data_IF_991037352989
#
_entry.id   IF_991037352989
#
_cell.length_a   1.000
_cell.length_b   1.000
_cell.length_c   1.000
_cell.angle_alpha   90.00
_cell.angle_beta   90.00
_cell.angle_gamma   90.00
#
_symmetry.space_group_name_H-M   'P 1'
#
loop_
_entity.id
_entity.type
_entity.pdbx_description
1 polymer ?
#
# COMPACT_ATOMS: atom_id res chain seq x y z
N UNK A 1 -19.59 -3.83 -9.14
CA UNK A 1 -18.59 -3.22 -9.15
C UNK A 1 -17.61 -3.39 -10.03
N UNK A 2 -17.41 -2.23 -10.28
CA UNK A 2 -16.53 -2.29 -12.20
C UNK A 2 -14.87 -1.85 -11.72
N UNK A 3 -13.62 -3.27 -12.26
CA UNK A 3 -12.64 -3.08 -12.14
C UNK A 3 -12.05 -2.88 -13.69
N UNK A 4 -11.25 -2.55 -13.53
CA UNK A 4 -10.22 -2.17 -15.29
C UNK A 4 -9.60 -3.59 -15.68
N UNK A 5 -9.67 -4.72 -14.71
CA UNK A 5 -9.27 -5.85 -14.90
C UNK A 5 -9.94 -7.01 -14.27
N UNK A 6 -10.36 -8.20 -14.62
CA UNK A 6 -11.22 -9.10 -14.49
C UNK A 6 -10.79 -10.04 -12.91
N UNK A 7 -10.47 -9.70 -11.89
CA UNK A 7 -10.08 -9.36 -10.55
C UNK A 7 -10.54 -8.76 -9.38
N UNK A 8 -11.48 -9.87 -8.67
CA UNK A 8 -11.93 -9.12 -7.85
C UNK A 8 -11.19 -8.09 -6.53
N UNK A 9 -11.97 -6.52 -6.43
CA UNK A 9 -10.79 -5.88 -5.51
C UNK A 9 -10.26 -6.40 -4.05
N UNK A 10 -11.04 -7.42 -3.66
CA UNK A 10 -10.49 -8.93 -2.36
C UNK A 10 -9.67 -9.31 -2.47
N UNK A 11 -9.14 -9.62 -3.58
CA UNK A 11 -7.80 -10.08 -4.40
C UNK A 11 -6.85 -8.71 -4.38
N UNK A 12 -7.32 -8.09 -5.55
CA UNK A 12 -6.61 -7.00 -6.02
C UNK A 12 -5.85 -5.82 -4.90
N UNK A 13 -6.70 -5.44 -4.20
CA UNK A 13 -6.05 -4.79 -3.03
C UNK A 13 -5.01 -5.71 -2.36
N UNK A 14 -4.95 -6.39 -1.72
CA UNK A 14 -3.91 -7.28 -0.81
C UNK A 14 -2.78 -7.57 -1.86
N UNK A 15 -3.26 -7.89 -3.02
CA UNK A 15 -1.88 -8.07 -4.25
C UNK A 15 -0.84 -7.28 -4.31
N UNK A 16 -1.36 -6.05 -3.94
CA UNK A 16 -0.53 -4.18 -3.59
C UNK A 16 0.43 -4.35 -3.09
N UNK A 17 0.44 -5.31 -1.96
CA UNK A 17 1.50 -5.65 -0.96
C UNK A 17 2.45 -6.84 -0.82
N UNK A 18 2.16 -7.61 -1.81
CA UNK A 18 2.88 -8.83 -1.79
C UNK A 18 5.09 -8.59 -1.95
N UNK A 19 4.95 -7.76 -3.23
CA UNK A 19 6.08 -6.96 -3.46
C UNK A 19 5.49 -5.06 -3.60
N UNK A 20 5.69 -4.62 -2.15
CA UNK A 20 4.79 -3.29 -2.49
C UNK A 20 4.81 -2.25 -3.47
N UNK A 21 6.06 -2.17 -3.88
CA UNK A 21 6.62 -1.31 -4.84
C UNK A 21 6.29 -1.62 -5.71
N UNK A 22 6.74 -2.73 -6.53
CA UNK A 22 6.57 -3.45 -7.98
C UNK A 22 4.94 -3.80 -7.95
N UNK A 23 4.42 -4.63 -7.04
CA UNK A 23 3.05 -5.31 -7.27
C UNK A 23 1.97 -3.74 -6.87
N UNK A 24 2.22 -3.02 -6.29
CA UNK A 24 1.21 -1.51 -6.49
C UNK A 24 1.70 -0.93 -7.44
N UNK A 25 3.00 -0.57 -8.40
CA UNK A 25 2.90 0.23 -9.39
C UNK A 25 2.40 -0.62 -10.58
N UNK A 26 2.28 -1.78 -10.33
CA UNK A 26 1.15 -3.02 -11.50
C UNK A 26 -0.06 -2.91 -11.57
N UNK A 27 -0.63 -2.74 -10.08
CA UNK A 27 -1.89 -2.25 -9.83
C UNK A 27 -2.55 -1.18 -10.13
N UNK A 28 -1.52 0.08 -9.82
CA UNK A 28 -1.86 1.20 -10.56
C UNK A 28 -2.00 1.15 -11.81
N UNK A 29 -1.09 0.61 -12.73
CA UNK A 29 -1.10 0.71 -14.11
C UNK A 29 -2.22 -0.14 -14.61
N UNK A 30 -2.72 -0.92 -14.15
CA UNK A 30 -3.65 -1.71 -14.47
C UNK A 30 -5.33 -1.22 -14.00
N UNK A 31 -5.19 -1.13 -13.13
CA UNK A 31 -6.43 -0.78 -12.17
C UNK A 31 -6.92 0.93 -12.34
N UNK A 32 -7.93 1.03 -12.98
CA UNK A 32 -7.94 2.23 -12.96
C UNK A 32 -9.46 3.08 -12.63
N UNK A 33 -10.32 1.98 -12.99
CA UNK A 33 -12.00 2.05 -12.59
C UNK A 33 -11.90 2.12 -11.21
N UNK A 34 -11.35 1.21 -10.02
CA UNK A 34 -11.59 0.60 -8.86
C UNK A 34 -11.15 1.67 -7.70
N UNK A 35 -11.84 2.24 -7.26
CA UNK A 35 -10.96 2.87 -6.04
C UNK A 35 -10.56 2.64 -4.99
N UNK A 36 -10.84 1.50 -4.30
CA UNK A 36 -10.57 1.07 -3.36
C UNK A 36 -9.42 0.14 -3.95
N UNK A 37 -8.81 -1.03 -4.41
CA UNK A 37 -8.00 -0.62 -5.02
C UNK A 37 -6.48 -0.06 -5.08
N UNK A 38 -6.88 0.97 -5.64
CA UNK A 38 -6.27 1.68 -6.30
C UNK A 38 -5.42 2.75 -4.86
N UNK A 39 -6.96 2.80 -3.93
CA UNK A 39 -5.77 3.46 -2.51
C UNK A 39 -4.68 2.42 -2.27
N UNK A 40 -5.14 1.01 -1.97
CA UNK A 40 -4.03 0.43 -1.76
C UNK A 40 -2.86 0.30 -2.35
N UNK A 41 -2.99 0.50 -3.81
CA UNK A 41 -2.05 0.01 -4.51
C UNK A 41 -1.19 1.73 -3.84
N UNK A 42 -1.38 2.70 -4.22
CA UNK A 42 -0.66 4.21 -4.02
C UNK A 42 -0.21 3.69 -2.36
N UNK A 43 -0.95 3.45 -1.20
CA UNK A 43 -0.71 3.21 -0.19
C UNK A 43 0.40 2.37 0.22
N UNK A 44 0.82 0.97 -0.81
CA UNK A 44 1.85 0.48 -0.83
C UNK A 44 3.37 1.54 -1.33
N UNK A 45 2.98 2.27 -2.74
CA UNK A 45 4.20 2.43 -3.19
C UNK A 45 4.49 3.29 -1.98
N UNK A 46 3.66 4.06 -1.41
CA UNK A 46 4.16 5.59 -1.00
C UNK A 46 4.67 5.07 0.45
N UNK A 47 4.18 3.84 0.89
CA UNK A 47 4.54 3.53 2.61
C UNK A 47 6.25 2.94 2.28
N UNK A 48 6.23 2.06 0.76
CA UNK A 48 7.80 1.73 0.50
C UNK A 48 8.63 2.54 0.12
N UNK A 49 8.20 3.57 -0.88
CA UNK A 49 9.05 5.17 -0.67
C UNK A 49 9.53 5.62 0.37
N UNK A 50 8.62 5.96 1.58
CA UNK A 50 8.45 6.65 2.79
C UNK A 50 9.75 5.76 3.28
N UNK A 51 9.51 4.37 3.47
CA UNK A 51 10.25 3.74 4.13
C UNK A 51 11.97 3.73 3.74
N UNK A 52 11.79 3.38 2.60
CA UNK A 52 13.07 3.53 1.70
C UNK A 52 14.21 5.01 1.90
N UNK A 53 13.00 6.05 1.20
CA UNK A 53 14.08 7.35 1.63
C UNK A 53 14.12 7.56 3.39
N UNK A 54 13.28 7.33 4.39
CA UNK A 54 13.20 7.56 5.68
C UNK A 54 14.70 6.49 6.03
N UNK A 55 14.71 5.30 5.39
CA UNK A 55 16.37 4.72 5.51
C UNK A 55 17.17 4.87 5.10
N UNK A 56 17.27 5.67 3.94
CA UNK A 56 18.55 6.85 3.30
C UNK A 56 19.13 7.79 3.90
N UNK A 57 17.98 8.76 4.56
CA UNK A 57 18.00 9.62 5.63
C UNK A 57 18.95 9.69 6.80
N UNK A 58 18.24 8.02 7.28
CA UNK A 58 19.09 8.24 8.64
C UNK A 58 19.83 6.62 8.71
N UNK A 59 20.38 6.51 7.79
CA UNK A 59 21.71 5.52 7.50
C UNK A 59 22.63 5.46 8.16
N UNK A 60 23.11 6.84 9.09
CA UNK A 60 23.93 6.96 9.61
C UNK A 60 24.03 7.19 11.12
N UNK A 61 22.76 6.89 11.81
CA UNK A 61 21.83 6.61 12.90
C UNK A 61 21.73 4.82 13.36
N UNK A 62 22.59 5.09 14.26
CA UNK A 62 22.85 3.10 14.53
C UNK A 62 21.46 2.27 14.29
N UNK A 63 20.85 1.24 14.05
CA UNK A 63 20.10 0.82 14.34
C UNK A 63 18.67 1.33 13.74
N UNK A 64 18.60 3.04 13.35
CA UNK A 64 17.51 3.60 12.18
C UNK A 64 16.77 2.67 11.20
N UNK A 65 17.73 2.50 10.36
CA UNK A 65 17.14 1.90 9.30
C UNK A 65 16.52 0.45 9.11
N UNK A 66 17.13 -0.19 10.09
CA UNK A 66 16.62 -1.59 10.39
C UNK A 66 14.98 -1.46 11.42
N UNK A 67 14.96 -0.11 12.47
CA UNK A 67 13.86 0.26 13.39
C UNK A 67 12.41 0.44 11.77
N UNK A 68 13.04 1.35 10.87
CA UNK A 68 12.00 1.30 9.96
C UNK A 68 11.95 0.68 8.90
N UNK A 69 12.60 -0.31 8.45
CA UNK A 69 11.90 -1.71 7.78
C UNK A 69 11.75 -2.53 8.21
N UNK A 70 11.57 -2.74 9.70
CA UNK A 70 10.67 -3.74 10.38
C UNK A 70 9.18 -3.17 10.94
N UNK A 71 9.41 -1.50 11.12
CA UNK A 71 8.20 -0.82 10.95
C UNK A 71 7.41 -1.16 9.80
N UNK A 72 8.00 -0.60 8.28
CA UNK A 72 7.32 -0.88 7.38
C UNK A 72 6.59 -2.28 6.87
N UNK A 73 7.61 -3.14 7.33
CA UNK A 73 7.23 -4.84 7.20
C UNK A 73 5.64 -4.88 7.79
N UNK A 74 5.91 -4.62 9.23
CA UNK A 74 4.80 -4.46 9.95
C UNK A 74 3.56 -3.99 9.37
N UNK A 75 3.66 -2.56 9.16
CA UNK A 75 2.87 -1.88 8.64
C UNK A 75 1.98 -2.33 7.33
N UNK A 76 2.86 -2.94 6.05
CA UNK A 76 2.66 -3.47 4.89
C UNK A 76 2.14 -4.69 5.68
N UNK A 77 1.71 -5.69 6.33
CA UNK A 77 1.05 -7.02 6.46
C UNK A 77 -0.10 -6.55 7.24
N UNK A 78 -0.16 -5.63 8.05
CA UNK A 78 -1.62 -4.63 8.55
C UNK A 78 -2.42 -4.30 7.47
N UNK A 79 -1.64 -3.50 6.50
CA UNK A 79 -2.04 -2.91 5.38
C UNK A 79 -2.85 -3.73 4.73
N UNK A 80 -2.01 -5.23 4.25
CA UNK A 80 -2.66 -6.26 3.63
C UNK A 80 -4.13 -6.53 4.10
N UNK A 81 -3.80 -7.14 5.30
CA UNK A 81 -4.86 -7.55 5.87
C UNK A 81 -6.14 -6.91 6.11
N UNK A 82 -5.98 -5.68 6.21
CA UNK A 82 -7.25 -4.59 5.84
C UNK A 82 -7.75 -4.96 4.74
N UNK A 83 -6.97 -4.37 3.58
CA UNK A 83 -7.59 -4.73 2.07
C UNK A 83 -7.73 -5.80 2.27
N UNK A 84 -8.12 -6.79 2.46
CA UNK A 84 -8.46 -7.97 2.50
C UNK A 84 -9.69 -7.86 3.29
N UNK A 85 -9.63 -7.92 4.37
CA UNK A 85 -11.28 -7.83 5.20
C UNK A 85 -11.77 -6.89 5.01
N UNK A 86 -11.60 -5.56 4.47
CA UNK A 86 -12.24 -4.66 4.27
C UNK A 86 -13.01 -4.29 3.57
N UNK A 87 -12.43 -5.36 2.22
CA UNK A 87 -13.00 -5.41 0.84
C UNK A 87 -14.46 -5.50 0.56
N UNK A 88 -14.93 -6.33 1.42
CA UNK A 88 -16.51 -6.60 1.18
C UNK A 88 -16.93 -5.31 1.90
N UNK A 89 -16.91 -4.36 2.42
CA UNK A 89 -17.39 -3.22 2.79
C UNK A 89 -17.56 -2.11 2.33
N UNK A 90 -15.93 -2.44 1.51
CA UNK A 90 -14.96 -1.42 0.93
C UNK A 90 -14.71 -0.02 1.92
N UNK A 91 -14.55 -0.20 3.00
CA UNK A 91 -14.37 0.62 3.68
C UNK A 91 -12.58 0.79 4.08
N UNK A 92 -12.11 2.24 3.27
CA UNK A 92 -10.99 2.17 3.39
C UNK A 92 -10.05 2.03 5.01
N UNK A 93 -9.00 1.76 5.23
CA UNK A 93 -8.01 1.89 5.80
C UNK A 93 -7.18 2.79 5.35
N UNK A 94 -7.11 3.59 6.02
CA UNK A 94 -5.67 4.73 5.78
C UNK A 94 -4.68 4.57 6.77
N UNK A 95 -3.74 4.56 6.36
CA UNK A 95 -2.09 4.23 7.54
C UNK A 95 -2.14 5.89 7.52
N UNK A 96 -2.71 6.52 8.50
CA UNK A 96 -2.82 7.87 8.55
C UNK A 96 -1.72 8.89 7.42
N UNK A 97 -0.88 9.37 7.52
CA UNK A 97 -0.65 10.26 6.51
C UNK A 97 -0.26 9.74 5.52
N UNK A 98 0.12 8.80 5.60
CA UNK A 98 0.29 8.13 3.77
C UNK A 98 -0.47 7.97 3.38
N UNK A 99 -1.90 7.17 3.92
CA UNK A 99 -3.17 6.45 3.80
C UNK A 99 -3.80 7.83 2.94
N UNK A 100 -3.54 9.20 3.91
CA UNK A 100 -4.15 10.52 3.54
C UNK A 100 -3.47 11.32 2.20
N UNK A 101 -2.30 11.02 1.89
CA UNK A 101 -1.33 10.83 0.97
C UNK A 101 -1.57 9.65 -0.65
N UNK A 102 -2.26 8.70 -0.29
CA UNK A 102 -2.80 7.88 -0.95
C UNK A 102 -3.83 8.31 -1.76
N UNK A 103 -4.92 8.60 -0.72
CA UNK A 103 -6.61 8.96 -1.33
C UNK A 103 -6.49 9.92 -2.20
N UNK A 104 -5.47 10.95 -2.07
CA UNK A 104 -5.41 12.39 -3.09
C UNK A 104 -4.93 11.58 -4.50
N UNK A 105 -4.40 10.59 -4.68
CA UNK A 105 -3.42 9.99 -6.23
C UNK A 105 -4.86 8.98 -6.82
N UNK A 106 -6.07 9.17 -6.23
CA UNK A 106 -7.37 7.81 -6.33
C UNK A 106 -8.35 8.52 -7.26
#
# INVERSE_FOLDING_TARGET
YETSIPIHPKILAPLSYIIPLVSGLIVILLERRNTYARLHAWQAVILTLAAGLGSMLLFWVPFAPSLIHIASFVATAVCMYRAWKDADSLTFFKLGILGDLAERQV
#
